data_IF_813816038001
#
_entry.id   IF_813816038001
#
_cell.length_a   1.000
_cell.length_b   1.000
_cell.length_c   1.000
_cell.angle_alpha   90.00
_cell.angle_beta   90.00
_cell.angle_gamma   90.00
#
_symmetry.space_group_name_H-M   'P 1'
#
loop_
_entity.id
_entity.type
_entity.pdbx_description
1 polymer ?
#
# COMPACT_ATOMS: atom_id res chain seq x y z
N UNK A 1 34.21 -74.80 -28.52
CA UNK A 1 34.80 -74.21 -27.05
C UNK A 1 34.35 -72.92 -27.76
N UNK A 2 34.13 -72.05 -26.41
CA UNK A 2 34.10 -70.55 -26.15
C UNK A 2 32.73 -70.25 -26.27
N UNK A 3 31.55 -70.44 -25.75
CA UNK A 3 30.82 -69.59 -24.93
C UNK A 3 30.69 -68.29 -24.45
N UNK A 4 30.37 -66.65 -25.17
CA UNK A 4 30.25 -65.67 -24.72
C UNK A 4 29.01 -65.06 -23.95
N UNK A 5 29.05 -65.50 -22.78
CA UNK A 5 28.20 -64.78 -21.89
C UNK A 5 28.00 -62.69 -22.06
N UNK A 6 27.11 -62.69 -22.64
CA UNK A 6 26.59 -61.10 -22.96
C UNK A 6 26.04 -60.89 -21.39
N UNK A 7 26.95 -59.75 -20.95
CA UNK A 7 26.48 -59.19 -19.47
C UNK A 7 25.04 -58.11 -19.72
N UNK A 8 24.00 -58.32 -19.18
CA UNK A 8 22.91 -57.29 -19.64
C UNK A 8 23.37 -56.25 -18.57
N UNK A 9 23.41 -54.61 -18.47
CA UNK A 9 23.32 -54.36 -17.23
C UNK A 9 22.05 -53.97 -17.00
N UNK A 10 21.38 -53.88 -16.04
CA UNK A 10 19.84 -52.94 -15.63
C UNK A 10 20.36 -51.67 -14.97
N UNK A 11 20.12 -51.15 -15.24
CA UNK A 11 20.37 -49.59 -15.07
C UNK A 11 18.81 -49.18 -13.88
N UNK A 12 18.63 -49.52 -13.12
CA UNK A 12 18.34 -49.17 -11.51
C UNK A 12 18.01 -47.52 -11.76
N UNK A 13 17.37 -46.03 -12.06
CA UNK A 13 16.99 -45.25 -12.29
C UNK A 13 16.60 -45.19 -11.01
N UNK A 14 16.98 -44.86 -10.13
CA UNK A 14 16.30 -44.16 -8.73
C UNK A 14 15.48 -42.93 -8.99
N UNK A 15 14.45 -42.86 -9.00
CA UNK A 15 13.64 -41.50 -9.52
C UNK A 15 13.23 -40.42 -7.91
N UNK A 16 14.62 -39.39 -7.59
CA UNK A 16 14.25 -39.28 -6.61
C UNK A 16 12.72 -38.35 -6.49
N UNK A 17 12.23 -38.38 -5.14
CA UNK A 17 10.99 -37.24 -5.13
C UNK A 17 11.50 -36.32 -5.25
N UNK A 18 10.79 -35.32 -6.30
CA UNK A 18 10.75 -33.73 -6.00
C UNK A 18 10.24 -33.33 -4.60
N UNK A 19 10.90 -32.41 -3.99
CA UNK A 19 10.32 -31.59 -3.03
C UNK A 19 10.11 -31.04 -3.04
N UNK A 20 9.08 -30.71 -3.39
CA UNK A 20 8.08 -29.43 -3.86
C UNK A 20 8.43 -28.19 -2.59
N UNK A 21 9.00 -27.75 -2.18
CA UNK A 21 8.94 -26.69 -1.26
C UNK A 21 8.00 -25.69 -1.59
N UNK A 22 6.51 -25.66 -0.99
CA UNK A 22 5.48 -24.70 -0.77
C UNK A 22 6.12 -23.50 -0.45
N UNK A 23 6.28 -22.35 -1.16
CA UNK A 23 6.84 -21.37 -0.77
C UNK A 23 6.02 -20.85 -0.42
N UNK A 24 5.92 -20.04 0.73
CA UNK A 24 5.14 -19.45 2.09
C UNK A 24 4.24 -18.41 0.81
N UNK A 25 3.66 -18.39 0.43
CA UNK A 25 3.38 -17.19 -0.75
C UNK A 25 3.11 -15.76 0.31
N UNK A 26 3.60 -14.68 0.53
CA UNK A 26 3.39 -13.48 1.50
C UNK A 26 1.74 -13.92 1.48
N UNK A 27 1.33 -13.26 2.83
CA UNK A 27 -0.30 -13.12 3.01
C UNK A 27 -0.73 -12.14 2.20
N UNK A 28 -1.15 -12.14 0.81
CA UNK A 28 -1.49 -10.93 0.30
C UNK A 28 -2.88 -10.49 0.06
N UNK A 29 -2.70 -9.79 0.27
CA UNK A 29 -4.52 -8.99 0.06
C UNK A 29 -4.97 -8.09 1.53
N UNK A 30 -4.34 -7.83 2.51
CA UNK A 30 -5.04 -7.11 3.61
C UNK A 30 -3.93 -6.24 3.59
N UNK A 31 -4.44 -5.19 4.55
CA UNK A 31 -3.71 -3.94 5.25
C UNK A 31 -3.70 -4.03 6.91
N UNK A 32 -2.16 -3.98 6.86
CA UNK A 32 -2.09 -4.23 8.68
C UNK A 32 -2.89 -3.29 9.34
N UNK A 33 -2.97 -3.26 10.71
CA UNK A 33 -2.89 -1.81 11.69
C UNK A 33 -2.65 -0.83 10.99
N UNK A 34 -3.22 0.41 11.27
CA UNK A 34 -2.62 1.42 10.71
C UNK A 34 -1.54 1.95 11.23
N UNK A 35 -1.48 1.90 12.74
CA UNK A 35 -0.01 2.43 13.24
C UNK A 35 1.39 1.25 13.50
N UNK A 36 1.20 0.25 12.54
CA UNK A 36 1.81 -0.52 12.43
C UNK A 36 2.89 -0.08 11.43
N UNK A 37 4.53 -0.39 11.93
CA UNK A 37 5.51 -0.17 10.66
C UNK A 37 5.65 -1.01 9.70
N UNK A 38 4.86 -2.06 9.56
CA UNK A 38 4.18 -3.06 8.37
C UNK A 38 3.26 -2.29 7.30
N UNK A 39 2.27 -1.18 7.98
CA UNK A 39 1.53 -0.57 7.18
C UNK A 39 2.18 -0.31 5.09
N UNK A 40 3.31 0.54 6.01
CA UNK A 40 3.52 1.26 4.48
C UNK A 40 4.29 0.48 3.92
N UNK A 41 4.79 -0.23 4.23
CA UNK A 41 5.48 -1.72 3.74
C UNK A 41 4.72 -2.48 3.01
N UNK A 42 3.45 -2.76 3.24
CA UNK A 42 2.69 -3.73 2.97
C UNK A 42 1.84 -2.71 1.76
N UNK A 43 1.79 -1.60 2.30
CA UNK A 43 1.49 -0.57 0.67
C UNK A 43 2.60 -0.82 -0.31
N UNK A 44 3.85 -0.71 -0.49
CA UNK A 44 5.19 -0.59 -1.32
C UNK A 44 5.18 -1.62 -1.66
N UNK A 45 4.72 -2.88 -1.19
CA UNK A 45 4.60 -4.25 -2.01
C UNK A 45 3.16 -4.46 -2.40
N UNK A 46 2.38 -4.21 -2.18
CA UNK A 46 1.28 -4.25 -2.98
C UNK A 46 0.52 -3.35 -4.04
N UNK A 47 1.35 -1.78 -3.74
CA UNK A 47 1.73 -0.81 -5.20
C UNK A 47 2.51 -1.13 -6.02
N UNK A 48 3.71 -1.90 -5.70
CA UNK A 48 4.76 -2.13 -6.64
C UNK A 48 4.87 -3.80 -7.14
N UNK A 49 3.63 -4.28 -6.20
CA UNK A 49 3.86 -6.16 -6.59
C UNK A 49 5.13 -6.14 -6.94
N UNK A 50 5.92 -5.93 -5.46
CA UNK A 50 6.84 -6.42 -5.22
C UNK A 50 7.23 -7.72 -3.81
N UNK A 51 8.19 -8.19 -3.35
CA UNK A 51 8.27 -8.82 -2.62
C UNK A 51 9.88 -7.87 -1.84
N UNK A 52 10.29 -7.02 -2.35
CA UNK A 52 11.85 -6.22 -1.52
C UNK A 52 11.00 -6.23 -0.10
N UNK A 53 11.88 -5.75 0.83
CA UNK A 53 11.80 -5.26 2.01
C UNK A 53 12.81 -4.01 2.45
N UNK A 54 12.29 -3.31 3.39
CA UNK A 54 13.30 -1.93 3.53
C UNK A 54 13.05 -1.78 5.17
N UNK A 55 13.20 -0.20 5.04
CA UNK A 55 13.31 0.25 6.09
C UNK A 55 11.97 0.85 6.40
N UNK A 56 10.86 1.19 7.11
CA UNK A 56 9.67 1.84 7.23
C UNK A 56 10.50 2.93 8.77
N UNK A 57 10.08 4.25 8.39
CA UNK A 57 10.09 5.11 9.58
C UNK A 57 8.85 6.03 9.82
N UNK A 58 8.38 4.97 10.97
CA UNK A 58 7.03 5.86 11.07
C UNK A 58 7.37 6.74 12.13
N UNK A 59 6.59 8.27 11.64
CA UNK A 59 7.15 9.96 12.13
C UNK A 59 5.51 9.72 13.17
N UNK A 60 6.34 10.63 13.94
CA UNK A 60 5.36 11.02 15.28
C UNK A 60 4.96 12.68 15.39
N UNK A 61 5.61 12.70 13.80
CA UNK A 61 5.22 14.60 14.14
C UNK A 61 5.04 14.80 12.51
N UNK A 62 4.27 15.64 12.16
CA UNK A 62 3.65 16.07 10.76
C UNK A 62 5.27 16.50 10.18
N UNK A 63 5.77 17.71 10.61
CA UNK A 63 7.14 18.45 9.84
C UNK A 63 8.30 17.28 9.47
N UNK A 64 8.45 16.84 10.10
CA UNK A 64 9.66 15.63 9.99
C UNK A 64 9.20 14.75 8.26
N UNK A 65 8.11 14.15 8.79
CA UNK A 65 7.18 13.12 7.70
C UNK A 65 7.46 14.35 5.90
N UNK A 66 6.74 15.74 6.54
CA UNK A 66 6.53 16.76 5.01
C UNK A 66 7.83 16.43 4.44
N UNK A 67 9.20 16.89 5.22
CA UNK A 67 10.64 17.13 4.88
C UNK A 67 11.17 15.83 4.22
N UNK A 68 10.45 14.46 4.42
CA UNK A 68 11.12 13.03 3.82
C UNK A 68 11.11 12.67 2.91
N UNK A 69 11.64 11.52 2.20
CA UNK A 69 11.63 11.45 0.48
C UNK A 69 12.09 10.18 0.61
N UNK A 70 11.18 9.03 0.07
CA UNK A 70 11.62 7.56 -0.14
C UNK A 70 13.03 7.31 -0.70
N UNK A 71 13.80 6.45 -0.38
CA UNK A 71 15.07 6.08 -0.81
C UNK A 71 14.73 4.60 -1.48
N UNK A 72 15.91 4.58 -2.66
CA UNK A 72 15.46 3.30 -3.23
C UNK A 72 16.51 2.33 -2.84
N UNK A 73 17.59 2.80 -2.50
CA UNK A 73 19.11 2.24 -2.07
C UNK A 73 20.17 2.73 -0.72
N UNK A 74 19.43 2.15 0.32
CA UNK A 74 18.63 0.86 1.16
C UNK A 74 17.75 1.51 0.90
N UNK A 75 16.23 0.62 0.31
CA UNK A 75 14.87 1.25 0.58
C UNK A 75 14.29 1.62 1.73
N UNK A 76 14.33 2.87 1.64
CA UNK A 76 13.62 3.44 3.01
C UNK A 76 12.07 3.65 2.47
N UNK A 77 11.39 3.76 3.20
CA UNK A 77 9.86 4.05 3.23
C UNK A 77 9.59 4.62 4.06
N UNK A 78 8.51 5.59 4.22
CA UNK A 78 8.37 6.76 5.35
C UNK A 78 6.27 6.38 5.39
N UNK A 79 5.84 6.82 6.89
CA UNK A 79 4.59 6.34 7.25
C UNK A 79 4.14 7.81 8.48
N UNK A 80 3.10 7.86 8.71
CA UNK A 80 2.61 8.96 9.07
C UNK A 80 0.92 8.33 9.46
N UNK A 81 0.69 8.65 10.58
CA UNK A 81 -1.14 8.22 10.50
C UNK A 81 -1.61 9.14 11.57
N UNK A 82 -2.73 10.25 10.81
CA UNK A 82 -3.28 11.29 11.41
C UNK A 82 -4.54 10.64 11.97
N UNK A 83 -5.06 11.11 13.04
CA UNK A 83 -5.73 10.78 14.16
C UNK A 83 -6.99 11.35 14.47
N UNK A 84 -8.23 11.09 14.75
CA UNK A 84 -9.10 11.84 14.96
C UNK A 84 -9.28 11.35 16.55
N UNK A 85 -8.66 12.33 17.61
CA UNK A 85 -8.47 11.50 19.21
C UNK A 85 -8.05 10.17 18.92
N UNK A 86 -8.45 8.81 19.46
CA UNK A 86 -7.47 8.11 19.33
C UNK A 86 -7.73 6.87 18.63
N UNK A 87 -8.58 7.59 17.54
CA UNK A 87 -8.63 6.64 16.59
C UNK A 87 -8.11 7.03 15.25
N UNK A 88 -7.15 6.09 14.48
CA UNK A 88 -6.52 6.45 13.09
C UNK A 88 -7.49 6.51 12.19
N UNK A 89 -7.61 7.91 11.31
CA UNK A 89 -8.37 7.87 10.02
C UNK A 89 -7.31 8.19 8.89
N UNK A 90 -6.49 8.17 9.19
CA UNK A 90 -5.95 8.21 7.66
C UNK A 90 -4.81 7.97 8.03
N UNK A 91 -3.83 7.26 6.72
CA UNK A 91 -2.16 6.46 6.64
C UNK A 91 -1.90 7.41 5.69
N UNK A 92 -0.78 8.11 5.98
CA UNK A 92 0.40 8.97 4.80
C UNK A 92 1.71 7.73 4.42
N UNK A 93 1.57 7.19 3.39
CA UNK A 93 2.57 6.78 2.60
C UNK A 93 3.66 7.17 1.69
N UNK A 94 4.52 6.94 1.55
CA UNK A 94 5.83 7.75 1.00
C UNK A 94 6.98 5.85 0.90
N UNK A 95 6.42 5.84 -0.74
CA UNK A 95 7.53 5.01 -1.00
C UNK A 95 8.15 4.92 -2.59
N UNK A 96 8.41 3.92 -3.37
CA UNK A 96 9.30 3.92 -4.29
C UNK A 96 8.34 3.19 -5.94
N UNK A 97 8.37 3.66 -6.77
CA UNK A 97 7.32 3.45 -7.94
C UNK A 97 8.05 1.91 -8.19
N UNK A 98 7.34 1.16 -8.54
CA UNK A 98 7.72 -0.25 -9.07
C UNK A 98 8.62 -0.09 -10.30
N UNK A 99 8.32 1.01 -11.50
CA UNK A 99 9.18 0.87 -12.54
C UNK A 99 10.95 1.25 -11.46
N UNK A 100 10.98 2.41 -10.68
CA UNK A 100 12.25 2.61 -10.14
C UNK A 100 13.21 0.90 -9.51
N UNK A 101 12.33 0.56 -8.69
CA UNK A 101 12.53 -0.77 -7.91
C UNK A 101 13.44 -1.51 -9.34
N UNK A 102 12.78 -1.55 -10.08
CA UNK A 102 13.11 -2.94 -11.54
C UNK A 102 14.33 -2.34 -12.01
N UNK A 103 14.62 -0.86 -11.99
CA UNK A 103 15.79 -0.28 -12.50
C UNK A 103 17.09 -0.62 -11.46
N UNK A 104 16.65 -0.60 -10.35
CA UNK A 104 17.70 -0.48 -9.40
C UNK A 104 17.98 -2.15 -8.98
N UNK A 105 16.63 -2.78 -8.71
CA UNK A 105 17.17 -4.13 -8.05
C UNK A 105 16.97 -5.32 -9.26
N UNK A 106 16.62 -4.87 -10.61
CA UNK A 106 16.89 -5.61 -11.79
C UNK A 106 14.68 -5.80 -12.36
N UNK A 107 14.96 -6.54 -13.17
CA UNK A 107 13.57 -5.99 -14.26
C UNK A 107 12.11 -7.29 -13.67
N UNK A 108 12.66 -8.53 -12.42
CA UNK A 108 11.98 -8.94 -11.75
C UNK A 108 11.52 -8.44 -10.61
N UNK A 109 12.32 -7.57 -9.98
CA UNK A 109 12.19 -7.10 -8.49
C UNK A 109 10.73 -6.41 -8.34
N UNK A 110 9.77 -5.88 -9.39
CA UNK A 110 8.39 -4.94 -9.39
C UNK A 110 7.68 -5.69 -10.67
N UNK A 111 6.62 -5.68 -10.23
CA UNK A 111 5.68 -5.70 -11.01
C UNK A 111 5.00 -5.21 -11.34
N UNK A 112 3.65 -4.68 -11.89
CA UNK A 112 2.59 -3.57 -12.55
C UNK A 112 2.83 -2.77 -11.04
N UNK A 113 2.28 -1.32 -11.60
CA UNK A 113 1.98 -0.42 -10.94
C UNK A 113 0.65 -0.27 -10.63
N UNK A 114 0.28 -0.27 -9.09
CA UNK A 114 -1.19 0.29 -8.78
C UNK A 114 -0.98 1.40 -8.68
N UNK A 115 -2.63 1.86 -8.32
CA UNK A 115 -2.90 3.49 -7.82
C UNK A 115 -3.11 3.04 -6.30
N UNK A 116 -3.41 4.98 -5.98
CA UNK A 116 -3.65 4.47 -4.49
C UNK A 116 -5.23 4.65 -4.37
N UNK A 117 -6.25 4.80 -5.41
CA UNK A 117 -8.04 4.15 -5.24
C UNK A 117 -7.72 2.78 -5.36
N UNK A 118 -6.84 1.86 -5.72
CA UNK A 118 -6.74 0.40 -6.03
C UNK A 118 -6.24 -0.09 -4.36
N UNK A 119 -5.93 0.40 -3.60
CA UNK A 119 -5.79 0.20 -2.12
C UNK A 119 -6.51 1.02 -1.27
N UNK A 120 -7.64 1.79 -1.66
CA UNK A 120 -8.60 2.63 -0.98
C UNK A 120 -9.81 1.20 -1.29
N UNK A 121 -10.03 0.86 -2.32
CA UNK A 121 -11.10 -0.65 -2.91
C UNK A 121 -10.80 -1.19 -1.78
N UNK A 122 -9.50 -1.59 -1.47
CA UNK A 122 -9.36 -3.22 -0.85
C UNK A 122 -9.20 -2.72 0.71
N UNK A 123 -8.71 -1.45 1.20
CA UNK A 123 -9.29 -1.11 2.78
C UNK A 123 -11.00 -1.31 2.68
N UNK A 124 -11.97 -0.42 2.05
CA UNK A 124 -13.16 -0.74 2.50
C UNK A 124 -13.32 -1.97 1.90
N UNK A 125 -12.84 -2.85 0.98
CA UNK A 125 -13.71 -4.33 0.91
C UNK A 125 -13.28 -5.07 2.38
N UNK A 126 -11.96 -4.30 2.67
CA UNK A 126 -11.60 -5.28 4.42
C UNK A 126 -12.63 -4.44 5.50
N UNK A 127 -13.24 -3.64 5.38
CA UNK A 127 -14.44 -2.98 6.29
C UNK A 127 -15.56 -3.70 5.94
N UNK A 128 -15.78 -4.01 4.67
CA UNK A 128 -16.91 -4.53 4.81
C UNK A 128 -16.90 -5.95 4.97
N UNK A 129 -15.46 -6.47 4.80
CA UNK A 129 -15.61 -7.93 5.75
C UNK A 129 -15.23 -7.98 7.19
N UNK A 130 -15.05 -7.27 7.63
CA UNK A 130 -14.92 -7.06 9.21
C UNK A 130 -16.30 -6.75 9.63
N UNK A 131 -17.42 -6.19 9.25
CA UNK A 131 -18.69 -5.09 9.60
C UNK A 131 -19.27 -6.40 9.36
N UNK A 132 -19.00 -7.45 8.44
CA UNK A 132 -20.21 -8.62 7.82
C UNK A 132 -19.66 -9.63 9.04
N UNK A 133 -18.58 -10.00 9.60
CA UNK A 133 -17.82 -10.97 10.72
C UNK A 133 -17.99 -10.65 11.96
N UNK A 134 -18.42 -8.90 12.26
CA UNK A 134 -19.48 -8.65 13.79
C UNK A 134 -20.96 -8.72 13.59
N UNK A 135 -21.41 -9.31 12.41
CA UNK A 135 -22.71 -9.18 12.36
C UNK A 135 -23.41 -8.00 11.98
N UNK A 136 -22.69 -7.13 11.75
CA UNK A 136 -23.69 -5.84 11.03
C UNK A 136 -23.86 -5.43 9.96
N UNK A 137 -24.98 -6.18 9.33
CA UNK A 137 -24.73 -6.03 7.93
C UNK A 137 -25.22 -5.29 7.54
N UNK A 138 -26.05 -3.96 8.23
CA UNK A 138 -26.43 -2.93 7.65
C UNK A 138 -25.27 -1.59 7.56
N UNK A 139 -24.48 -1.43 7.89
CA UNK A 139 -23.15 -1.09 8.35
C UNK A 139 -22.25 -1.81 7.03
N UNK A 140 -22.04 -2.68 6.75
CA UNK A 140 -21.40 -3.75 5.66
C UNK A 140 -21.53 -2.63 4.94
N UNK A 141 -23.53 -2.51 4.48
CA UNK A 141 -23.86 -2.92 3.04
C UNK A 141 -23.20 -1.30 2.58
N UNK A 142 -24.08 -0.38 3.96
CA UNK A 142 -23.42 0.92 4.07
C UNK A 142 -21.92 1.29 3.27
N UNK A 143 -21.10 0.73 4.14
CA UNK A 143 -19.48 0.76 3.43
C UNK A 143 -19.36 0.09 2.18
N UNK A 144 -20.08 -0.97 1.86
CA UNK A 144 -19.60 -1.63 0.51
C UNK A 144 -20.71 -0.46 -0.31
N UNK A 145 -21.57 -0.06 -0.48
CA UNK A 145 -22.10 1.29 -0.92
C UNK A 145 -21.34 2.74 -1.12
N UNK A 146 -20.14 2.98 -0.23
CA UNK A 146 -18.59 3.57 -0.66
C UNK A 146 -18.49 3.37 -1.82
N UNK A 147 -18.70 4.87 -2.67
CA UNK A 147 -17.41 4.84 -3.92
C UNK A 147 -16.04 4.96 -3.93
N UNK A 148 -15.29 5.00 -4.43
CA UNK A 148 -13.89 5.09 -4.31
C UNK A 148 -13.64 6.08 -5.71
N UNK A 149 -12.96 7.05 -5.71
CA UNK A 149 -12.64 8.42 -6.23
C UNK A 149 -11.55 7.78 -7.02
N UNK A 150 -11.36 7.95 -8.26
CA UNK A 150 -9.97 8.07 -9.16
C UNK A 150 -9.68 8.75 -9.43
N UNK A 151 -9.05 9.06 -7.91
CA UNK A 151 -7.91 10.60 -7.84
C UNK A 151 -6.73 10.15 -8.82
N UNK A 152 -6.66 11.48 -9.92
CA UNK A 152 -5.67 11.84 -10.37
C UNK A 152 -4.34 12.25 -9.44
N UNK A 153 -3.01 11.74 -9.73
CA UNK A 153 -1.95 11.47 -8.86
C UNK A 153 -1.06 13.13 -8.89
N UNK A 154 -1.16 13.83 -8.05
CA UNK A 154 -0.51 15.01 -7.98
C UNK A 154 1.01 14.66 -8.64
N UNK A 155 1.73 15.41 -9.23
CA UNK A 155 2.94 15.56 -9.35
C UNK A 155 4.04 16.64 -8.65
N UNK A 156 3.61 17.46 -8.03
CA UNK A 156 4.03 18.11 -6.88
C UNK A 156 4.08 17.53 -5.65
N UNK A 157 5.13 17.91 -4.52
CA UNK A 157 5.02 17.85 -2.70
C UNK A 157 4.15 18.79 -2.25
N UNK A 158 4.01 19.58 -2.90
CA UNK A 158 3.11 20.69 -2.14
C UNK A 158 1.63 20.68 -2.35
N UNK A 159 0.83 19.83 -3.30
CA UNK A 159 -0.30 19.51 -4.13
C UNK A 159 -0.55 18.29 -3.23
N UNK A 160 0.24 17.06 -2.76
CA UNK A 160 0.21 16.02 -2.03
C UNK A 160 -0.44 16.87 -0.56
N UNK A 161 0.46 17.57 0.22
CA UNK A 161 0.89 17.69 1.38
C UNK A 161 -0.21 18.94 1.30
N UNK A 162 -1.40 19.15 0.59
CA UNK A 162 -2.33 20.18 0.36
C UNK A 162 -3.51 19.51 2.11
N UNK A 163 -4.39 20.20 2.67
CA UNK A 163 -5.76 19.78 2.99
C UNK A 163 -6.77 18.60 1.96
N UNK A 164 -7.34 18.06 2.57
CA UNK A 164 -7.97 17.30 2.06
C UNK A 164 -9.13 16.34 2.41
N UNK A 165 -9.87 15.80 2.42
CA UNK A 165 -11.46 14.56 3.20
C UNK A 165 -11.13 13.43 2.64
N UNK A 166 -10.65 12.44 3.56
CA UNK A 166 -10.62 11.06 2.69
C UNK A 166 -11.87 10.69 2.57
N UNK A 167 -13.11 10.96 3.30
CA UNK A 167 -13.94 10.58 3.04
C UNK A 167 -14.91 11.43 3.27
N UNK A 168 -15.86 11.81 1.99
CA UNK A 168 -16.61 12.90 2.38
C UNK A 168 -18.04 12.59 1.41
N UNK A 169 -19.07 13.37 1.39
CA UNK A 169 -20.61 13.69 1.17
C UNK A 169 -19.90 14.37 -0.41
N UNK A 170 -20.44 13.69 -1.56
CA UNK A 170 -20.14 13.81 -3.13
C UNK A 170 -21.86 14.70 -3.71
N UNK A 171 -21.53 15.48 -4.30
CA UNK A 171 -22.90 16.39 -4.99
C UNK A 171 -23.88 15.30 -5.76
N UNK A 172 -23.54 13.87 -5.41
CA UNK A 172 -24.48 12.94 -6.56
C UNK A 172 -24.96 12.43 -4.62
N UNK A 173 -25.20 13.09 -3.32
CA UNK A 173 -25.81 11.98 -2.34
C UNK A 173 -25.09 10.77 -1.90
N UNK A 174 -23.83 10.76 -2.46
CA UNK A 174 -22.67 9.18 -1.98
C UNK A 174 -22.05 10.03 -0.88
N UNK A 175 -21.43 9.20 -0.20
CA UNK A 175 -20.32 9.18 0.30
C UNK A 175 -18.97 8.57 -0.37
N UNK A 176 -18.43 8.99 -0.54
CA UNK A 176 -17.21 8.89 -1.29
C UNK A 176 -15.78 8.88 -0.93
N UNK A 177 -14.80 8.22 -0.85
CA UNK A 177 -13.81 7.28 -0.51
C UNK A 177 -12.44 8.54 -1.05
N UNK A 178 -11.64 9.12 -0.87
CA UNK A 178 -10.53 10.10 -1.36
C UNK A 178 -9.29 9.25 -1.28
N UNK A 179 -8.35 8.97 -1.86
CA UNK A 179 -6.76 8.83 -1.69
C UNK A 179 -5.60 9.38 -2.76
N UNK A 180 -5.72 10.99 -2.06
CA UNK A 180 -5.00 11.64 -2.90
C UNK A 180 -3.49 11.39 -2.81
N UNK A 181 -2.77 11.05 -3.65
CA UNK A 181 -1.44 10.50 -3.90
C UNK A 181 -0.29 11.43 -4.76
N UNK A 182 0.61 11.14 -4.71
CA UNK A 182 1.33 11.99 -6.02
C UNK A 182 2.55 10.48 -6.34
N UNK A 183 2.78 10.72 -7.63
CA UNK A 183 3.66 9.88 -8.27
C UNK A 183 4.28 10.72 -9.66
N UNK A 184 5.74 10.48 -8.94
CA UNK A 184 6.63 10.86 -10.56
C UNK A 184 7.20 9.33 -11.13
N UNK A 185 6.15 9.65 -12.26
CA UNK A 185 6.42 8.24 -13.54
C UNK A 185 8.43 8.23 -13.59
N UNK A 186 8.91 7.66 -13.50
CA UNK A 186 10.31 6.91 -13.24
C UNK A 186 10.38 6.86 -14.82
N UNK A 187 9.88 6.00 -15.68
CA UNK A 187 10.01 5.80 -16.81
C UNK A 187 10.21 7.30 -17.82
N UNK A 188 9.73 8.48 -17.23
CA UNK A 188 9.85 9.65 -18.43
C UNK A 188 10.94 10.19 -18.80
N UNK A 189 11.47 10.35 -19.85
CA UNK A 189 12.78 10.98 -20.66
C UNK A 189 13.51 12.17 -19.16
N UNK A 190 12.80 13.05 -18.75
CA UNK A 190 13.13 13.91 -18.39
C UNK A 190 13.62 13.20 -16.33
N UNK A 191 13.54 12.48 -16.07
CA UNK A 191 13.62 12.10 -14.63
C UNK A 191 14.74 11.54 -14.57
N UNK A 192 15.93 11.46 -15.19
CA UNK A 192 17.19 11.05 -15.25
C UNK A 192 17.61 12.55 -14.98
N UNK A 193 17.16 13.22 -15.30
CA UNK A 193 17.94 14.59 -14.95
C UNK A 193 17.36 15.43 -13.63
N UNK A 194 16.25 14.99 -12.60
CA UNK A 194 15.77 14.84 -11.70
C UNK A 194 17.11 14.35 -10.59
N UNK A 195 17.11 15.23 -8.99
CA UNK A 195 17.81 14.49 -8.17
C UNK A 195 17.21 13.27 -7.59
N UNK A 196 18.30 12.63 -7.60
CA UNK A 196 17.95 11.03 -7.27
C UNK A 196 16.76 11.02 -6.46
N UNK A 197 16.90 11.83 -5.11
CA UNK A 197 15.68 11.70 -4.23
C UNK A 197 14.40 11.69 -4.45
N UNK A 198 13.94 12.80 -6.04
CA UNK A 198 12.98 12.77 -6.59
C UNK A 198 12.40 11.80 -7.64
N UNK A 199 13.28 11.15 -7.84
CA UNK A 199 12.88 9.89 -8.89
C UNK A 199 12.00 8.49 -8.33
N UNK A 200 11.23 8.62 -8.69
CA UNK A 200 10.32 7.36 -8.88
C UNK A 200 9.68 7.08 -7.49
N UNK A 201 9.03 8.28 -6.81
CA UNK A 201 8.04 8.71 -6.31
C UNK A 201 6.53 8.38 -6.07
N UNK A 202 6.48 7.73 -5.18
CA UNK A 202 4.64 6.99 -5.26
C UNK A 202 3.99 7.35 -3.77
N UNK A 203 3.51 7.96 -3.79
CA UNK A 203 2.90 8.51 -2.18
C UNK A 203 1.40 8.27 -1.98
N UNK A 204 1.06 8.13 -1.14
CA UNK A 204 -0.96 7.63 -1.10
C UNK A 204 -1.05 8.25 0.18
N UNK A 205 -2.23 9.14 0.74
CA UNK A 205 -2.91 9.11 1.73
C UNK A 205 -4.07 8.39 1.57
N UNK A 206 -4.14 7.05 2.39
CA UNK A 206 -5.81 5.90 2.51
C UNK A 206 -6.00 6.63 3.60
N UNK A 207 -7.56 6.51 3.36
CA UNK A 207 -8.52 5.99 4.51
C UNK A 207 -8.48 5.06 5.43
N UNK A 208 -8.31 4.68 6.73
CA UNK A 208 -7.86 3.52 7.42
C UNK A 208 -9.24 2.99 7.43
N UNK A 209 -9.38 1.29 7.43
CA UNK A 209 -10.10 0.38 7.68
C UNK A 209 -10.88 1.34 8.77
N UNK A 210 -10.59 0.90 9.77
CA UNK A 210 -10.96 1.57 11.44
C UNK A 210 -12.23 3.25 10.92
N UNK A 211 -11.52 3.66 10.22
CA UNK A 211 -12.08 5.26 9.50
C UNK A 211 -13.94 5.25 8.76
N UNK A 212 -13.39 4.00 7.76
CA UNK A 212 -14.92 3.37 6.69
C UNK A 212 -15.35 2.77 7.50
N UNK A 213 -15.06 1.96 8.64
CA UNK A 213 -16.02 1.55 9.31
C UNK A 213 -16.63 2.44 10.22
N UNK A 214 -15.80 3.67 11.05
CA UNK A 214 -16.74 4.29 11.76
C UNK A 214 -17.98 5.06 11.13
N UNK A 215 -17.68 5.14 10.17
CA UNK A 215 -18.61 6.23 9.18
C UNK A 215 -19.75 5.20 8.37
N UNK A 216 -19.43 4.15 8.34
CA UNK A 216 -20.22 3.35 8.17
C UNK A 216 -20.99 2.90 9.18
N UNK A 217 -20.69 2.49 10.19
CA UNK A 217 -21.76 2.78 11.45
C UNK A 217 -22.42 3.46 11.90
N UNK A 218 -21.75 5.09 11.70
CA UNK A 218 -22.38 6.23 12.39
C UNK A 218 -21.98 7.22 13.38
N UNK A 219 -21.08 6.30 13.77
CA UNK A 219 -19.69 6.42 14.74
C UNK A 219 -19.39 7.92 14.73
N UNK A 220 -19.33 8.20 13.17
CA UNK A 220 -18.35 8.96 12.82
C UNK A 220 -18.85 9.75 11.59
N UNK A 221 -19.34 11.21 11.55
CA UNK A 221 -19.56 11.48 10.32
C UNK A 221 -18.49 11.59 8.90
N UNK A 222 -19.24 11.17 7.65
CA UNK A 222 -17.39 11.63 6.79
C UNK A 222 -17.86 13.42 6.98
N UNK A 223 -16.65 13.95 6.16
CA UNK A 223 -16.05 15.23 5.70
C UNK A 223 -14.81 15.82 7.13
N UNK A 224 -14.20 14.98 7.91
CA UNK A 224 -12.98 15.46 8.36
C UNK A 224 -11.77 15.68 7.37
N UNK A 225 -11.92 16.84 7.90
CA UNK A 225 -10.51 17.85 7.22
C UNK A 225 -9.09 17.19 7.62
N UNK A 226 -8.13 16.57 6.15
CA UNK A 226 -7.26 16.14 6.95
C UNK A 226 -6.00 17.03 6.51
N UNK A 227 -5.88 17.57 7.34
CA UNK A 227 -4.13 18.18 7.48
C UNK A 227 -3.21 18.19 7.69
N UNK A 228 -2.19 18.34 6.75
CA UNK A 228 -1.05 17.99 6.54
C UNK A 228 0.02 19.08 7.50
N UNK A 229 -0.78 20.12 8.01
CA UNK A 229 -0.31 21.09 8.61
C UNK A 229 1.09 20.66 10.05
N UNK A 230 2.02 21.74 10.64
CA UNK A 230 2.08 21.27 11.34
C UNK A 230 2.19 20.70 12.70
N UNK A 231 0.81 21.37 13.03
CA UNK A 231 -0.09 20.92 14.11
C UNK A 231 -0.84 19.87 13.77
N UNK A 232 -0.98 19.26 12.65
CA UNK A 232 -1.80 17.85 12.15
C UNK A 232 -1.29 16.97 13.35
N UNK A 233 -2.73 16.37 13.56
CA UNK A 233 -2.91 15.52 14.79
C UNK A 233 -2.60 13.56 14.47
N UNK A 234 -0.87 13.82 14.93
CA UNK A 234 -0.25 12.49 14.04
C UNK A 234 0.14 11.14 15.45
N UNK A 235 -0.21 11.73 16.68
CA UNK A 235 -0.18 11.07 17.73
C UNK A 235 -1.97 11.15 18.25
N UNK A 236 -2.31 9.57 18.84
CA UNK A 236 -3.28 9.31 19.51
C UNK A 236 -3.64 10.57 20.82
N UNK A 237 -4.76 11.40 20.47
CA UNK A 237 -4.91 12.28 22.21
C UNK A 237 -6.01 11.65 22.83
#
# INVERSE_FOLDING_TARGET
MNSGRSMVLVACLVAAPAITVAGAQPAAGRLPPPASADFCMTVQQLMAGTSLRGENTVFTDMPSYRHSKPFVKPLRIYQVVTYAGRRPIVVSCKVKTAAQLRAVYGPQAAGTQRSCPDLTRLARDQAVAALRQAGNAAAAARAAAFVVDDDEPYVTGRSYLGDFQAIHAAADGRTHLSSPGLFQDYDRWFTRFLPEKFQGQAYCHLPTVDYIEAVATGEMPPGATITTGEDAPVTPR
#
